data_IF_116003587596
#
_entry.id   IF_116003587596
#
_cell.length_a   1.000
_cell.length_b   1.000
_cell.length_c   1.000
_cell.angle_alpha   90.00
_cell.angle_beta   90.00
_cell.angle_gamma   90.00
#
_symmetry.space_group_name_H-M   'P 1'
#
loop_
_entity.id
_entity.type
_entity.pdbx_description
1 polymer ?
#
# COMPACT_ATOMS: atom_id res chain seq x y z
N UNK A 1 10.27 9.55 26.20
CA UNK A 1 9.36 10.42 25.81
C UNK A 1 8.97 10.25 24.40
N UNK A 2 9.43 10.93 23.62
CA UNK A 2 9.39 11.51 21.94
C UNK A 2 8.82 10.09 21.33
N UNK A 3 9.79 9.23 21.20
CA UNK A 3 9.60 7.75 20.42
C UNK A 3 8.41 7.23 20.24
N UNK A 4 7.55 7.19 21.47
CA UNK A 4 6.78 6.84 21.39
C UNK A 4 5.00 7.53 21.13
N UNK A 5 5.53 8.86 21.16
CA UNK A 5 4.48 9.49 20.50
C UNK A 5 4.56 9.87 18.82
N UNK A 6 5.70 9.63 18.47
CA UNK A 6 6.15 9.52 17.11
C UNK A 6 5.61 7.95 16.45
N UNK A 7 6.11 7.46 16.82
CA UNK A 7 5.16 5.95 16.77
C UNK A 7 3.53 6.08 16.28
N UNK A 8 2.54 6.01 17.73
CA UNK A 8 1.21 6.40 17.28
C UNK A 8 0.96 7.61 16.06
N UNK A 9 2.04 8.73 15.85
CA UNK A 9 1.31 9.58 14.53
C UNK A 9 1.81 8.49 13.42
N UNK A 10 2.89 7.87 12.99
CA UNK A 10 2.60 7.21 12.07
C UNK A 10 2.19 6.08 11.74
N UNK A 11 1.54 5.56 12.65
CA UNK A 11 0.16 4.51 12.68
C UNK A 11 -0.82 5.55 12.27
N UNK A 12 -1.25 6.27 12.71
CA UNK A 12 -2.27 7.18 12.17
C UNK A 12 -2.01 7.79 10.63
N UNK A 13 -1.40 8.12 10.26
CA UNK A 13 -1.32 8.52 8.81
C UNK A 13 -1.48 7.30 7.90
N UNK A 14 -1.14 6.47 8.45
CA UNK A 14 -1.04 5.13 7.46
C UNK A 14 -2.79 4.85 7.01
N UNK A 15 -4.00 5.34 7.81
CA UNK A 15 -5.31 5.43 7.65
C UNK A 15 -5.51 6.17 6.16
N UNK A 16 -5.56 7.58 6.46
CA UNK A 16 -5.34 8.70 5.05
C UNK A 16 -5.17 7.86 3.82
N UNK A 17 -3.97 7.42 3.80
CA UNK A 17 -3.35 6.78 2.96
C UNK A 17 -3.66 5.74 1.97
N UNK A 18 -4.40 4.53 3.06
CA UNK A 18 -5.20 3.45 2.60
C UNK A 18 -6.66 3.97 2.25
N UNK A 19 -6.77 4.76 2.90
CA UNK A 19 -8.97 5.53 2.26
C UNK A 19 -8.68 5.90 0.76
N UNK A 20 -7.17 6.73 0.85
CA UNK A 20 -6.55 6.83 -0.57
C UNK A 20 -6.34 6.35 -1.44
N UNK A 21 -5.35 5.39 -1.26
CA UNK A 21 -5.35 4.39 -2.09
C UNK A 21 -7.02 3.31 -2.84
N UNK A 22 -7.59 3.08 -2.02
CA UNK A 22 -9.18 2.39 -2.15
C UNK A 22 -10.06 3.19 -2.91
N UNK A 23 -9.63 4.65 -2.98
CA UNK A 23 -10.83 5.62 -4.02
C UNK A 23 -10.20 5.61 -5.29
N UNK A 24 -8.95 6.15 -4.97
CA UNK A 24 -8.02 5.82 -6.37
C UNK A 24 -7.53 4.54 -7.04
N UNK A 25 -7.94 3.01 -6.28
CA UNK A 25 -8.45 2.19 -7.19
C UNK A 25 -9.89 1.71 -7.82
N UNK A 26 -11.16 2.41 -6.94
CA UNK A 26 -12.15 2.38 -7.31
C UNK A 26 -12.24 3.57 -8.81
N UNK A 27 -11.58 4.15 -8.68
CA UNK A 27 -11.56 5.58 -10.01
C UNK A 27 -10.79 4.49 -10.91
N UNK A 28 -10.04 4.11 -11.08
CA UNK A 28 -8.83 3.06 -11.96
C UNK A 28 -10.01 2.04 -12.30
N UNK A 29 -10.94 1.35 -11.80
CA UNK A 29 -12.23 0.95 -11.80
C UNK A 29 -13.07 0.90 -13.02
N UNK A 30 -13.37 2.31 -12.75
CA UNK A 30 -14.53 2.67 -13.65
C UNK A 30 -13.67 4.40 -14.45
N UNK A 31 -13.39 3.74 -15.77
CA UNK A 31 -12.30 4.89 -16.66
C UNK A 31 -13.69 5.59 -17.29
N UNK A 32 -13.22 7.15 -16.61
CA UNK A 32 -14.76 8.03 -17.48
C UNK A 32 -15.68 7.80 -16.51
N UNK A 33 -15.80 7.24 -15.11
CA UNK A 33 -16.88 6.93 -14.75
C UNK A 33 -18.21 6.27 -15.25
N UNK A 34 -18.02 5.83 -16.19
CA UNK A 34 -19.37 5.17 -17.29
C UNK A 34 -19.14 3.73 -17.12
N UNK A 35 -20.15 3.42 -16.62
CA UNK A 35 -20.26 1.60 -16.52
C UNK A 35 -20.61 0.82 -17.67
N UNK A 36 -20.39 1.22 -19.04
CA UNK A 36 -21.41 0.50 -20.25
C UNK A 36 -19.89 -0.51 -20.39
N UNK A 37 -18.65 0.06 -20.20
CA UNK A 37 -17.52 -0.50 -20.44
C UNK A 37 -17.25 -2.02 -19.78
N UNK A 38 -18.32 -2.16 -18.46
CA UNK A 38 -17.89 -3.04 -17.73
C UNK A 38 -18.28 -4.31 -17.98
N UNK A 39 -19.88 -4.03 -18.78
CA UNK A 39 -20.76 -5.25 -18.78
C UNK A 39 -19.98 -5.95 -20.30
N UNK A 40 -18.89 -6.03 -20.94
CA UNK A 40 -18.86 -6.21 -22.14
C UNK A 40 -17.16 -7.23 -22.13
N UNK A 41 -17.32 -8.50 -21.62
CA UNK A 41 -16.81 -9.76 -21.55
C UNK A 41 -15.19 -10.26 -22.03
N UNK A 42 -14.39 -8.72 -21.07
CA UNK A 42 -13.24 -8.89 -21.17
C UNK A 42 -11.90 -9.09 -19.56
N UNK A 43 -13.11 -10.39 -19.09
CA UNK A 43 -12.66 -10.67 -17.78
C UNK A 43 -11.32 -11.22 -17.27
N UNK A 44 -10.15 -11.14 -18.10
CA UNK A 44 -8.83 -11.80 -17.48
C UNK A 44 -7.82 -10.58 -17.09
N UNK A 45 -8.58 -9.71 -17.14
CA UNK A 45 -7.66 -8.47 -16.47
C UNK A 45 -8.13 -8.07 -15.20
N UNK A 46 -9.27 -8.00 -14.69
CA UNK A 46 -9.89 -8.00 -13.80
C UNK A 46 -9.22 -8.25 -12.11
N UNK A 47 -8.81 -9.65 -12.30
CA UNK A 47 -8.11 -10.32 -11.32
C UNK A 47 -6.63 -9.82 -10.96
N UNK A 48 -6.09 -9.12 -11.82
CA UNK A 48 -4.69 -7.84 -11.73
C UNK A 48 -5.27 -6.75 -10.98
N UNK A 49 -6.08 -5.83 -11.30
CA UNK A 49 -6.69 -4.60 -10.78
C UNK A 49 -7.31 -4.77 -9.35
N UNK A 50 -8.40 -6.02 -9.33
CA UNK A 50 -8.59 -6.71 -7.88
C UNK A 50 -7.84 -6.52 -7.01
N UNK A 51 -6.49 -7.30 -7.31
CA UNK A 51 -5.81 -7.20 -6.07
C UNK A 51 -5.09 -6.28 -5.62
N UNK A 52 -4.83 -5.35 -6.47
CA UNK A 52 -4.52 -3.94 -6.03
C UNK A 52 -5.63 -3.23 -5.32
N UNK A 53 -6.69 -2.93 -5.22
CA UNK A 53 -7.88 -3.09 -3.78
C UNK A 53 -8.02 -3.56 -2.98
N UNK A 54 -7.59 -5.15 -2.51
CA UNK A 54 -7.56 -6.21 -1.94
C UNK A 54 -6.25 -5.82 -0.52
N UNK A 55 -5.16 -5.93 -1.58
CA UNK A 55 -3.83 -5.83 -0.61
C UNK A 55 -2.96 -4.38 -0.28
N UNK A 56 -3.43 -3.51 -1.10
CA UNK A 56 -2.98 -1.90 -0.90
C UNK A 56 -3.97 -1.15 -0.10
N UNK A 57 -5.28 -1.61 -0.03
CA UNK A 57 -6.24 -0.85 0.54
C UNK A 57 -6.52 -1.67 1.62
N UNK A 58 -7.33 -2.67 1.82
CA UNK A 58 -8.11 -3.22 2.57
C UNK A 58 -6.83 -3.75 3.90
N UNK A 59 -6.21 -4.52 3.31
CA UNK A 59 -5.30 -5.28 4.12
C UNK A 59 -4.18 -4.10 4.91
N UNK A 60 -4.02 -3.31 3.92
CA UNK A 60 -3.00 -1.91 5.02
C UNK A 60 -4.34 -1.45 5.81
N UNK A 61 -5.72 -1.12 5.76
CA UNK A 61 -6.38 -0.67 6.85
C UNK A 61 -6.21 -1.60 7.72
N UNK A 62 -6.51 -2.81 7.35
CA UNK A 62 -6.35 -3.55 8.59
C UNK A 62 -4.91 -3.77 9.41
N UNK A 63 -4.38 -3.91 8.83
CA UNK A 63 -2.72 -3.54 9.11
C UNK A 63 -2.33 -2.36 10.49
N UNK A 64 -2.87 -1.51 9.66
CA UNK A 64 -2.59 -0.42 10.49
C UNK A 64 -3.77 -0.36 11.93
N UNK A 65 -4.96 -0.38 11.68
CA UNK A 65 -5.70 -0.43 12.62
C UNK A 65 -5.11 -1.54 13.81
N UNK A 66 -4.85 -2.99 13.34
CA UNK A 66 -3.95 -3.94 14.55
C UNK A 66 -3.11 -2.89 14.92
N UNK A 67 -1.93 -2.82 14.33
CA UNK A 67 -1.06 -1.72 14.74
C UNK A 67 -1.54 -0.40 15.89
N UNK A 68 -2.91 -0.27 15.46
CA UNK A 68 -2.77 1.48 16.24
C UNK A 68 -3.47 0.39 17.87
N UNK A 69 -4.62 -0.32 17.65
CA UNK A 69 -4.43 -1.15 18.74
C UNK A 69 -3.41 -1.96 19.88
N UNK A 70 -2.46 -2.60 19.16
CA UNK A 70 -1.86 -2.77 19.72
C UNK A 70 -0.51 -1.56 20.42
N UNK A 71 -0.84 -0.38 20.08
CA UNK A 71 0.05 0.97 20.49
C UNK A 71 -1.12 1.42 21.56
N UNK A 72 -2.17 1.47 21.82
CA UNK A 72 -3.23 1.92 22.20
C UNK A 72 -3.46 1.52 24.00
N UNK A 73 -3.39 -0.01 23.43
CA UNK A 73 -3.57 -0.78 24.61
C UNK A 73 -2.77 -0.78 25.93
N UNK A 74 -1.91 0.07 25.68
CA UNK A 74 -0.85 1.01 26.89
C UNK A 74 -1.80 1.15 28.30
N UNK A 75 -3.20 1.18 28.27
CA UNK A 75 -4.09 2.00 29.23
C UNK A 75 -5.04 0.70 29.59
N UNK A 76 -5.29 -0.63 29.11
CA UNK A 76 -5.86 -1.40 29.94
C UNK A 76 -5.26 -2.58 30.25
N UNK A 77 -4.62 -2.31 31.78
CA UNK A 77 -3.42 -3.32 31.82
C UNK A 77 -3.53 -3.38 33.59
N UNK A 78 -4.85 -3.95 33.95
CA UNK A 78 -5.54 -4.75 34.81
C UNK A 78 -4.83 -6.03 35.09
N UNK A 79 -4.22 -6.79 35.53
CA UNK A 79 -3.96 -8.23 35.59
C UNK A 79 -3.86 -9.02 34.47
N UNK A 80 -2.18 -9.29 33.70
CA UNK A 80 -1.74 -10.60 33.41
C UNK A 80 -0.50 -10.62 33.32
N UNK A 81 0.82 -11.08 33.83
CA UNK A 81 1.61 -11.58 33.81
C UNK A 81 2.64 -10.51 33.12
N UNK A 82 3.38 -9.75 33.47
CA UNK A 82 4.07 -8.13 32.47
C UNK A 82 5.23 -8.95 31.70
N UNK A 83 6.41 -9.81 31.97
CA UNK A 83 6.77 -10.00 31.25
C UNK A 83 7.09 -11.02 30.03
N UNK A 84 6.06 -11.97 29.46
CA UNK A 84 6.30 -12.63 28.83
C UNK A 84 4.84 -11.67 27.48
N UNK A 85 3.81 -11.18 28.24
CA UNK A 85 3.08 -10.04 26.89
C UNK A 85 4.15 -9.07 26.10
N UNK A 86 4.97 -8.85 27.19
CA UNK A 86 5.54 -7.59 26.66
C UNK A 86 6.82 -7.71 25.12
N UNK A 87 7.05 -8.70 25.47
CA UNK A 87 8.00 -9.62 24.20
C UNK A 87 6.95 -9.89 22.87
N UNK A 88 5.89 -10.71 22.84
CA UNK A 88 5.45 -10.94 22.27
C UNK A 88 4.62 -10.24 21.39
N UNK A 89 4.47 -8.79 22.16
CA UNK A 89 3.24 -7.42 21.50
C UNK A 89 4.52 -7.02 20.79
N UNK A 90 5.64 -6.86 20.61
CA UNK A 90 6.80 -6.18 20.48
C UNK A 90 7.29 -7.19 19.15
N UNK A 91 7.27 -8.23 18.76
CA UNK A 91 7.53 -9.66 17.47
C UNK A 91 6.13 -9.12 16.82
N UNK A 92 4.89 -9.17 17.45
CA UNK A 92 3.70 -9.19 17.05
C UNK A 92 4.04 -7.85 15.97
N UNK A 93 4.59 -6.93 16.43
CA UNK A 93 4.29 -5.58 16.19
C UNK A 93 5.10 -5.36 14.75
N UNK A 94 6.41 -6.07 15.17
CA UNK A 94 7.80 -6.41 13.78
C UNK A 94 7.54 -6.58 12.80
N UNK A 95 6.83 -7.89 13.34
CA UNK A 95 5.79 -8.80 11.85
C UNK A 95 4.89 -7.93 11.22
N UNK A 96 4.07 -7.00 12.06
CA UNK A 96 3.02 -6.12 10.88
C UNK A 96 3.71 -5.15 10.12
N UNK A 97 4.88 -5.09 11.10
CA UNK A 97 5.21 -3.94 10.04
C UNK A 97 6.13 -4.24 8.72
N UNK A 98 6.74 -5.71 8.95
CA UNK A 98 7.17 -6.32 7.69
C UNK A 98 6.21 -6.46 6.67
N UNK A 99 4.94 -6.79 7.23
CA UNK A 99 3.65 -7.30 6.35
C UNK A 99 3.17 -5.94 5.11
N UNK A 100 3.25 -5.28 6.57
CA UNK A 100 2.93 -3.61 5.72
C UNK A 100 4.35 -3.38 4.70
N UNK A 101 5.28 -3.40 4.62
CA UNK A 101 6.11 -3.33 3.64
C UNK A 101 6.10 -4.33 2.16
N UNK A 102 5.93 -5.62 2.61
CA UNK A 102 5.79 -6.42 1.76
C UNK A 102 4.19 -5.92 0.92
N UNK A 103 2.77 -5.79 1.60
CA UNK A 103 1.43 -5.73 0.97
C UNK A 103 2.06 -3.98 0.13
N UNK A 104 2.36 -3.01 0.46
CA UNK A 104 2.79 -1.63 0.02
C UNK A 104 3.80 -1.82 -0.81
N UNK A 105 4.93 -2.81 -0.61
CA UNK A 105 5.72 -2.99 -1.79
C UNK A 105 5.25 -3.90 -3.17
N UNK A 106 4.79 -4.20 -3.25
CA UNK A 106 3.51 -5.11 -3.80
C UNK A 106 2.89 -4.46 -4.66
N UNK A 107 1.92 -3.18 -3.81
CA UNK A 107 1.26 -2.57 -4.87
C UNK A 107 1.82 -1.96 -5.70
N UNK A 108 3.29 -1.20 -5.35
CA UNK A 108 4.01 -0.28 -6.13
C UNK A 108 4.54 -1.14 -7.27
N UNK A 109 4.62 -1.87 -7.22
CA UNK A 109 5.32 -3.23 -8.32
C UNK A 109 4.33 -3.31 -9.25
N UNK A 110 3.02 -3.68 -8.93
CA UNK A 110 1.71 -3.78 -10.04
C UNK A 110 1.33 -2.84 -10.35
N UNK A 111 1.51 -1.66 -9.20
CA UNK A 111 0.69 0.35 -10.13
C UNK A 111 1.85 0.39 -11.02
N UNK A 112 3.34 -0.10 -10.96
CA UNK A 112 4.14 0.36 -12.16
C UNK A 112 4.33 -0.41 -13.43
N UNK A 113 4.17 -2.12 -12.65
CA UNK A 113 3.39 -2.75 -14.72
C UNK A 113 2.44 -2.45 -15.26
N UNK A 114 1.23 -2.17 -14.16
CA UNK A 114 -0.06 -1.46 -14.80
C UNK A 114 0.40 -0.10 -15.85
N UNK A 115 0.90 0.28 -15.33
CA UNK A 115 1.69 2.18 -15.96
C UNK A 115 2.26 1.56 -17.10
N UNK A 116 3.21 1.19 -17.01
CA UNK A 116 4.49 0.73 -18.17
C UNK A 116 3.30 0.10 -19.27
N UNK A 117 2.80 -1.01 -18.95
CA UNK A 117 1.75 -1.80 -19.92
C UNK A 117 0.54 -1.00 -20.92
N UNK A 118 0.01 -0.09 -19.77
CA UNK A 118 -0.56 0.72 -20.54
C UNK A 118 -2.34 0.30 -20.52
N UNK A 119 -3.09 1.51 -20.81
CA UNK A 119 -4.91 1.11 -21.06
C UNK A 119 -4.69 0.22 -21.70
N UNK A 120 -6.27 -0.74 -21.29
CA UNK A 120 -6.80 -0.66 -22.68
C UNK A 120 -7.40 -0.11 -23.38
N UNK A 121 -7.48 -0.15 -24.73
CA UNK A 121 -8.29 0.77 -25.40
C UNK A 121 -8.77 0.26 -26.58
N UNK A 122 -9.62 0.42 -27.73
CA UNK A 122 -10.09 0.82 -28.96
C UNK A 122 -9.13 1.54 -29.72
N UNK A 123 -8.74 0.40 -30.58
CA UNK A 123 -7.77 1.10 -32.18
C UNK A 123 -8.79 0.68 -33.41
N UNK A 124 -8.19 1.35 -34.34
CA UNK A 124 -9.14 0.94 -35.98
C UNK A 124 -9.13 -0.31 -36.15
N UNK A 125 -7.75 -1.53 -35.60
CA UNK A 125 -7.52 -2.93 -35.68
C UNK A 125 -8.00 -3.44 -34.14
N UNK A 126 -9.06 -3.06 -33.80
CA UNK A 126 -9.58 -3.59 -32.43
C UNK A 126 -9.31 -3.15 -30.81
N UNK A 127 -9.93 -3.73 -30.09
CA UNK A 127 -9.49 -3.82 -28.55
C UNK A 127 -8.02 -4.26 -28.07
N UNK A 128 -7.35 -3.40 -27.74
CA UNK A 128 -5.78 -4.38 -27.52
C UNK A 128 -5.18 -3.27 -25.99
N UNK A 129 -3.76 -4.13 -25.78
CA UNK A 129 -2.40 -3.35 -25.15
C UNK A 129 -1.90 -2.61 -25.93
N UNK A 130 -1.90 -1.72 -26.93
CA UNK A 130 -1.41 -1.05 -28.00
C UNK A 130 0.30 -0.81 -27.45
N UNK A 131 0.17 -0.41 -26.31
CA UNK A 131 1.42 0.22 -25.41
C UNK A 131 2.38 -1.03 -25.03
N UNK A 132 1.91 -2.53 -24.54
CA UNK A 132 2.71 -3.42 -24.12
C UNK A 132 4.04 -3.74 -24.55
N UNK A 133 4.25 -3.55 -25.45
CA UNK A 133 5.73 -3.46 -26.67
C UNK A 133 6.66 -2.10 -26.51
N UNK A 134 5.98 -1.03 -25.90
CA UNK A 134 6.47 0.17 -25.96
C UNK A 134 6.99 0.59 -24.35
N UNK A 135 7.40 -0.48 -23.63
CA UNK A 135 7.73 -0.28 -22.49
C UNK A 135 7.75 1.05 -21.53
N UNK A 136 6.60 1.82 -21.72
CA UNK A 136 6.56 2.91 -21.36
C UNK A 136 6.59 4.33 -22.43
N UNK A 137 7.43 3.59 -22.82
CA UNK A 137 7.66 4.50 -24.06
C UNK A 137 6.14 5.76 -24.43
N UNK A 138 5.34 5.12 -24.29
CA UNK A 138 4.60 6.29 -24.77
C UNK A 138 3.40 7.17 -23.31
N UNK A 139 4.29 6.72 -22.23
CA UNK A 139 4.55 8.38 -21.21
C UNK A 139 5.61 9.81 -21.55
N UNK A 140 6.24 9.43 -22.38
CA UNK A 140 7.20 10.40 -23.08
C UNK A 140 6.76 11.01 -24.23
N UNK A 141 6.29 9.91 -25.54
CA UNK A 141 5.80 10.51 -26.65
C UNK A 141 3.81 10.59 -26.53
N UNK A 142 3.86 12.06 -26.17
CA UNK A 142 2.35 12.21 -26.25
C UNK A 142 1.44 12.16 -27.29
N UNK A 143 2.01 12.28 -28.68
CA UNK A 143 1.76 11.65 -29.92
C UNK A 143 0.99 10.67 -30.09
N UNK A 144 1.72 9.70 -29.33
CA UNK A 144 0.53 7.71 -29.60
C UNK A 144 -0.42 7.81 -28.70
N UNK A 145 -0.44 8.50 -27.64
CA UNK A 145 -1.71 8.96 -27.29
C UNK A 145 -3.71 9.22 -28.21
N UNK A 146 -3.04 9.58 -29.08
CA UNK A 146 -4.10 9.68 -30.02
C UNK A 146 -4.68 8.12 -30.81
N UNK A 147 -3.97 7.23 -30.91
CA UNK A 147 -3.89 5.83 -31.72
C UNK A 147 -5.32 5.16 -30.74
N UNK A 148 -5.37 5.41 -29.44
CA UNK A 148 -6.50 4.68 -28.44
C UNK A 148 -8.03 5.67 -29.13
N UNK A 149 -8.88 5.45 -29.70
CA UNK A 149 -9.81 6.22 -30.38
C UNK A 149 -10.87 6.45 -28.83
N UNK A 150 -11.04 5.32 -28.54
CA UNK A 150 -12.03 5.06 -27.04
C UNK A 150 -11.61 3.99 -26.61
N UNK A 151 -11.98 4.71 -24.70
CA UNK A 151 -12.07 5.32 -24.56
C UNK A 151 -11.41 7.05 -24.45
N UNK A 152 -12.52 7.62 -24.59
CA UNK A 152 -11.38 9.09 -24.33
C UNK A 152 -11.15 9.54 -23.13
N UNK A 153 -9.83 10.15 -23.35
CA UNK A 153 -8.47 10.81 -22.39
C UNK A 153 -8.48 9.44 -21.38
N UNK A 154 -8.86 8.04 -21.85
CA UNK A 154 -7.87 6.87 -20.76
C UNK A 154 -6.76 6.71 -20.43
N UNK A 155 -5.62 7.12 -21.15
CA UNK A 155 -4.55 7.18 -21.19
C UNK A 155 -4.00 7.82 -20.23
N UNK A 156 -4.33 9.49 -20.18
CA UNK A 156 -3.81 10.27 -19.10
C UNK A 156 -4.98 10.19 -17.75
N UNK A 157 -5.93 9.34 -17.79
CA UNK A 157 -6.64 8.76 -16.61
C UNK A 157 -5.51 7.63 -16.07
N UNK A 158 -5.75 6.92 -16.80
CA UNK A 158 -4.47 5.79 -15.94
C UNK A 158 -3.55 6.04 -15.89
N UNK A 159 -2.48 7.29 -16.16
CA UNK A 159 -1.01 7.81 -16.26
C UNK A 159 -1.22 8.29 -14.38
N UNK A 160 -2.88 9.08 -14.56
CA UNK A 160 -2.77 10.13 -13.02
C UNK A 160 -3.35 9.26 -11.80
N UNK A 161 -4.08 8.36 -12.42
CA UNK A 161 -4.59 7.44 -11.08
C UNK A 161 -3.12 6.75 -10.85
N UNK A 162 -2.37 5.57 -11.93
CA UNK A 162 -1.54 4.90 -11.48
C UNK A 162 -0.38 5.60 -10.47
N UNK A 163 0.30 6.84 -11.09
CA UNK A 163 1.13 7.38 -10.71
C UNK A 163 0.63 8.35 -9.12
N UNK A 164 -0.44 8.20 -8.97
CA UNK A 164 -0.83 9.00 -7.28
C UNK A 164 -1.01 7.34 -6.89
N UNK A 165 -1.02 6.14 -6.91
CA UNK A 165 -1.09 4.84 -6.33
C UNK A 165 0.03 4.40 -6.21
N UNK A 166 1.28 4.93 -6.84
CA UNK A 166 2.64 4.58 -6.77
C UNK A 166 3.06 5.51 -5.79
N UNK A 167 3.18 6.91 -5.62
CA UNK A 167 2.90 7.70 -4.44
C UNK A 167 2.28 7.05 -2.85
N UNK A 168 1.45 6.81 -2.81
CA UNK A 168 0.92 6.53 -1.87
C UNK A 168 1.59 5.53 -1.37
N UNK A 169 1.77 4.44 -2.19
CA UNK A 169 1.82 3.17 -1.41
C UNK A 169 3.50 2.75 -1.46
N UNK A 170 4.23 3.45 -1.89
CA UNK A 170 5.44 4.56 -1.44
C UNK A 170 5.72 4.72 -0.40
N UNK A 171 4.89 5.72 -0.32
CA UNK A 171 4.85 6.55 1.23
C UNK A 171 4.22 5.48 2.34
N UNK A 172 3.31 4.91 2.24
CA UNK A 172 3.05 4.07 3.09
C UNK A 172 4.67 2.67 3.52
N UNK A 173 5.54 2.37 2.23
CA UNK A 173 6.61 1.64 2.18
C UNK A 173 7.83 2.19 3.18
N UNK A 174 7.61 3.68 2.62
CA UNK A 174 8.66 4.44 3.78
C UNK A 174 8.02 4.92 5.50
N UNK A 175 6.80 4.64 5.53
CA UNK A 175 6.28 4.70 6.93
C UNK A 175 6.54 3.46 7.94
N UNK A 176 6.40 2.22 6.94
CA UNK A 176 6.38 1.02 7.47
C UNK A 176 7.53 0.73 7.74
N UNK A 177 8.77 1.01 6.91
CA UNK A 177 9.89 0.74 7.22
C UNK A 177 10.98 1.76 8.48
N UNK A 178 10.05 2.92 8.64
CA UNK A 178 10.86 3.84 9.89
C UNK A 178 9.84 3.07 11.34
N UNK A 179 9.10 2.67 11.17
CA UNK A 179 8.23 1.68 12.20
C UNK A 179 9.13 0.61 12.63
N UNK A 180 9.39 -0.11 11.57
CA UNK A 180 10.00 -1.53 11.59
C UNK A 180 11.32 -1.03 12.29
N UNK A 181 12.08 0.15 12.01
CA UNK A 181 13.59 0.43 12.43
C UNK A 181 13.18 0.80 14.07
N UNK A 182 11.95 1.89 14.36
CA UNK A 182 11.75 2.61 15.63
C UNK A 182 11.58 0.89 16.43
N UNK A 183 11.23 0.03 15.67
CA UNK A 183 10.59 -0.99 16.79
C UNK A 183 11.76 -2.28 16.86
N UNK A 184 12.85 -2.47 15.85
CA UNK A 184 13.81 -2.80 15.80
C UNK A 184 15.08 -2.45 17.33
N UNK A 185 15.03 -1.18 17.14
CA UNK A 185 15.81 -0.03 18.56
C UNK A 185 15.27 -0.54 19.60
N UNK A 186 13.94 -0.40 19.64
CA UNK A 186 13.46 -0.18 21.22
C UNK A 186 13.41 -2.35 21.46
N UNK A 187 13.93 -3.42 20.63
CA UNK A 187 13.64 -4.43 20.85
C UNK A 187 15.52 -4.68 21.69
N UNK A 188 16.49 -4.02 20.54
CA UNK A 188 17.85 -4.07 21.17
C UNK A 188 17.73 -3.02 22.05
N UNK A 189 17.47 -1.89 22.66
CA UNK A 189 17.76 -1.19 23.51
C UNK A 189 16.50 -1.59 24.90
N UNK A 190 15.72 -2.33 24.81
CA UNK A 190 15.00 -3.37 25.31
C UNK A 190 16.02 -4.40 25.97
N UNK A 191 16.64 -4.97 25.30
CA UNK A 191 17.21 -6.46 25.42
C UNK A 191 18.85 -5.55 25.99
N UNK A 192 19.23 -4.26 25.93
CA UNK A 192 20.41 -3.94 27.11
C UNK A 192 20.05 -3.70 28.39
N UNK A 193 18.70 -3.07 28.09
CA UNK A 193 18.09 -2.92 29.78
C UNK A 193 18.02 -4.17 30.54
N UNK A 194 17.44 -5.40 29.79
CA UNK A 194 17.42 -6.86 30.64
C UNK A 194 19.06 -7.19 30.80
N UNK A 195 19.96 -6.91 30.32
CA UNK A 195 21.30 -7.18 30.51
C UNK A 195 22.04 -6.38 31.52
N UNK A 196 21.48 -5.15 32.27
CA UNK A 196 22.19 -4.77 33.23
C UNK A 196 20.92 -4.90 34.07
N UNK A 197 20.72 -6.32 34.60
CA UNK A 197 20.21 -6.54 36.12
C UNK A 197 21.08 -7.71 36.10
N UNK A 198 22.90 -7.62 36.63
CA UNK A 198 23.08 -8.71 37.61
C UNK A 198 22.55 -8.04 39.08
N UNK A 199 22.53 -9.74 40.07
CA UNK A 199 21.94 -9.20 41.01
C UNK A 199 22.47 -8.46 41.89
N UNK A 200 22.04 -7.65 42.90
CA UNK A 200 22.00 -6.83 43.95
C UNK A 200 20.98 -8.20 44.78
N UNK A 201 21.38 -9.24 45.76
CA UNK A 201 20.86 -9.60 46.72
C UNK A 201 21.99 -8.57 47.55
#
# INVERSE_FOLDING_TARGET
>A
MGLQKCRGCLSCLLIPLALWSIVVNILLYFPNGKTSYATSNQLTNYVWYFEGICFSGVMMLLLAALLITLERDTFYQCCQSESCNKTYRSFISVVLALLGIVFSGYSVIISTLGLVQGPFCNTPAGWGYIFKDTAGGYLIAYSSWSQCTEPAHVVEWNIILFSILIALSGLQVVICFLKAMAELKQILCGTYSVFIQPGII
#
